data_IF_203665428697
#
_entry.id   IF_203665428697
#
_cell.length_a   1.000
_cell.length_b   1.000
_cell.length_c   1.000
_cell.angle_alpha   90.00
_cell.angle_beta   90.00
_cell.angle_gamma   90.00
#
_symmetry.space_group_name_H-M   'P 1'
#
loop_
_entity.id
_entity.type
_entity.pdbx_description
1 polymer ?
2 water ?
#
# COMPACT_ATOMS: atom_id res chain seq x y z
N UNK A 1 18.49 -7.42 -10.87
CA UNK A 1 17.89 -8.39 -9.97
C UNK A 1 17.12 -7.67 -8.87
N UNK A 2 17.05 -8.29 -7.69
CA UNK A 2 16.27 -7.75 -6.59
C UNK A 2 16.80 -6.39 -6.16
N UNK A 3 15.91 -5.39 -6.08
CA UNK A 3 16.31 -4.05 -5.65
C UNK A 3 16.80 -4.06 -4.21
N UNK A 4 17.74 -3.17 -3.89
CA UNK A 4 18.14 -2.94 -2.50
C UNK A 4 17.16 -1.96 -1.89
N UNK A 5 16.43 -1.27 -2.76
CA UNK A 5 15.51 -0.23 -2.35
C UNK A 5 14.21 -0.32 -3.15
N UNK A 6 13.10 0.01 -2.51
CA UNK A 6 11.80 -0.10 -3.15
C UNK A 6 11.03 1.19 -3.01
N UNK A 7 10.21 1.50 -4.01
CA UNK A 7 9.32 2.64 -3.94
C UNK A 7 8.24 2.41 -2.88
N UNK A 8 7.64 1.22 -2.85
CA UNK A 8 6.64 0.95 -1.83
C UNK A 8 6.54 -0.51 -1.43
N UNK A 9 6.21 -0.73 -0.16
CA UNK A 9 5.76 -2.02 0.32
C UNK A 9 4.22 -1.96 0.30
N UNK A 10 3.56 -3.03 -0.16
CA UNK A 10 2.11 -3.06 -0.19
C UNK A 10 1.63 -3.96 0.95
N UNK A 11 0.98 -3.35 1.95
CA UNK A 11 0.46 -4.09 3.09
C UNK A 11 -1.00 -4.40 2.88
N UNK A 12 -1.37 -5.68 2.94
CA UNK A 12 -2.76 -6.07 2.71
C UNK A 12 -3.06 -7.40 3.40
N UNK A 13 -4.32 -7.62 3.76
CA UNK A 13 -4.72 -8.95 4.24
C UNK A 13 -5.21 -9.82 3.08
N UNK A 14 -5.17 -11.15 3.25
CA UNK A 14 -5.53 -12.08 2.18
C UNK A 14 -6.91 -11.84 1.55
N UNK A 15 -7.88 -11.43 2.36
CA UNK A 15 -9.24 -11.17 1.86
C UNK A 15 -9.26 -10.11 0.75
N UNK A 16 -8.27 -9.23 0.76
CA UNK A 16 -8.15 -8.16 -0.24
C UNK A 16 -7.22 -8.44 -1.44
N UNK A 17 -6.73 -9.67 -1.55
CA UNK A 17 -5.77 -10.00 -2.61
C UNK A 17 -6.24 -9.66 -4.04
N UNK A 18 -7.53 -9.78 -4.34
CA UNK A 18 -8.00 -9.44 -5.68
C UNK A 18 -7.77 -7.97 -6.05
N UNK A 19 -7.96 -7.06 -5.09
CA UNK A 19 -7.67 -5.65 -5.34
C UNK A 19 -6.17 -5.43 -5.53
N UNK A 20 -5.36 -6.10 -4.72
CA UNK A 20 -3.90 -5.96 -4.82
C UNK A 20 -3.40 -6.41 -6.19
N UNK A 21 -3.95 -7.50 -6.69
CA UNK A 21 -3.59 -7.97 -8.04
C UNK A 21 -3.93 -6.92 -9.10
N UNK A 22 -5.12 -6.35 -9.00
CA UNK A 22 -5.54 -5.30 -9.93
C UNK A 22 -4.63 -4.09 -9.79
N UNK A 23 -4.39 -3.68 -8.55
CA UNK A 23 -3.53 -2.54 -8.29
C UNK A 23 -2.12 -2.70 -8.90
N UNK A 24 -1.48 -3.82 -8.59
CA UNK A 24 -0.11 -4.01 -9.08
C UNK A 24 -0.10 -4.04 -10.61
N UNK A 25 -1.06 -4.74 -11.19
CA UNK A 25 -1.11 -4.83 -12.65
C UNK A 25 -1.29 -3.47 -13.32
N UNK A 26 -2.15 -2.63 -12.73
CA UNK A 26 -2.42 -1.30 -13.27
C UNK A 26 -1.20 -0.40 -13.09
N UNK A 27 -0.58 -0.46 -11.91
CA UNK A 27 0.65 0.31 -11.67
C UNK A 27 1.73 -0.09 -12.65
N UNK A 28 1.80 -1.38 -12.96
CA UNK A 28 2.83 -1.90 -13.86
C UNK A 28 2.59 -1.44 -15.29
N UNK A 29 1.36 -1.02 -15.58
CA UNK A 29 1.01 -0.55 -16.91
C UNK A 29 1.14 0.95 -17.09
N UNK A 30 1.45 1.67 -16.01
CA UNK A 30 1.76 3.09 -16.11
C UNK A 30 3.18 3.18 -16.66
N UNK A 31 3.68 4.39 -16.89
CA UNK A 31 5.04 4.50 -17.41
C UNK A 31 6.10 4.60 -16.30
N UNK A 32 5.67 4.44 -15.05
CA UNK A 32 6.50 4.82 -13.91
C UNK A 32 7.56 3.82 -13.41
N UNK A 33 7.46 2.56 -13.80
CA UNK A 33 8.47 1.56 -13.47
C UNK A 33 8.84 1.53 -11.98
N UNK A 34 7.83 1.39 -11.14
CA UNK A 34 8.03 1.35 -9.69
C UNK A 34 8.59 0.00 -9.24
N UNK A 35 9.42 0.04 -8.20
CA UNK A 35 9.88 -1.16 -7.49
C UNK A 35 8.97 -1.41 -6.31
N UNK A 36 8.18 -2.47 -6.36
CA UNK A 36 7.19 -2.77 -5.32
C UNK A 36 7.52 -4.10 -4.65
N UNK A 37 7.26 -4.18 -3.36
CA UNK A 37 7.45 -5.42 -2.63
C UNK A 37 6.27 -5.75 -1.73
N UNK A 38 6.21 -7.03 -1.35
CA UNK A 38 5.17 -7.54 -0.48
C UNK A 38 5.86 -8.53 0.44
N UNK A 39 5.11 -9.09 1.39
CA UNK A 39 5.72 -10.09 2.25
C UNK A 39 5.96 -11.39 1.49
N UNK A 40 5.00 -11.81 0.68
CA UNK A 40 5.17 -13.03 -0.12
C UNK A 40 4.69 -12.88 -1.56
N UNK A 41 5.61 -12.87 -2.52
CA UNK A 41 5.19 -12.68 -3.91
C UNK A 41 4.63 -13.97 -4.51
N UNK A 42 4.80 -15.10 -3.82
CA UNK A 42 4.34 -16.38 -4.37
C UNK A 42 2.82 -16.42 -4.57
N UNK A 43 2.08 -15.62 -3.80
CA UNK A 43 0.63 -15.58 -3.94
C UNK A 43 0.18 -14.53 -4.95
N UNK A 44 1.14 -13.87 -5.59
CA UNK A 44 0.82 -12.91 -6.65
C UNK A 44 1.52 -13.29 -7.95
N UNK A 45 1.18 -14.47 -8.49
CA UNK A 45 1.77 -14.96 -9.73
C UNK A 45 1.45 -14.00 -10.85
N UNK A 46 2.39 -13.82 -11.77
CA UNK A 46 2.16 -12.96 -12.91
C UNK A 46 2.63 -11.53 -12.74
N UNK A 47 2.80 -11.07 -11.50
CA UNK A 47 3.28 -9.70 -11.33
C UNK A 47 4.79 -9.66 -11.15
N UNK A 48 5.34 -8.46 -11.12
CA UNK A 48 6.78 -8.24 -10.94
C UNK A 48 7.22 -7.90 -9.51
N UNK A 49 6.29 -7.96 -8.56
CA UNK A 49 6.58 -7.58 -7.19
C UNK A 49 7.63 -8.51 -6.57
N UNK A 50 8.32 -8.01 -5.55
CA UNK A 50 9.35 -8.78 -4.86
C UNK A 50 8.91 -9.10 -3.44
N UNK A 51 9.38 -10.22 -2.91
CA UNK A 51 9.20 -10.53 -1.49
C UNK A 51 10.27 -9.80 -0.68
N UNK A 52 9.90 -9.34 0.51
CA UNK A 52 10.87 -8.70 1.39
C UNK A 52 10.66 -9.16 2.82
N UNK A 53 11.75 -9.30 3.57
CA UNK A 53 11.69 -9.64 4.99
C UNK A 53 11.11 -8.47 5.78
N UNK A 54 10.18 -8.76 6.67
CA UNK A 54 9.45 -7.70 7.37
C UNK A 54 10.37 -6.73 8.12
N UNK A 55 11.47 -7.23 8.66
CA UNK A 55 12.36 -6.37 9.44
C UNK A 55 13.11 -5.36 8.58
N UNK A 56 13.13 -5.58 7.26
CA UNK A 56 13.80 -4.66 6.34
C UNK A 56 12.91 -3.57 5.74
N UNK A 57 11.61 -3.67 5.96
CA UNK A 57 10.67 -2.77 5.30
C UNK A 57 10.96 -1.31 5.58
N UNK A 58 11.10 -0.95 6.85
CA UNK A 58 11.28 0.45 7.21
C UNK A 58 12.57 1.01 6.62
N UNK A 59 13.62 0.19 6.59
CA UNK A 59 14.90 0.60 6.01
C UNK A 59 14.88 0.72 4.50
N UNK A 60 14.27 -0.25 3.83
CA UNK A 60 14.38 -0.33 2.37
C UNK A 60 13.23 0.20 1.50
N UNK A 61 12.13 0.61 2.12
CA UNK A 61 10.94 0.99 1.35
C UNK A 61 10.59 2.45 1.62
N UNK A 62 10.52 3.27 0.57
CA UNK A 62 10.23 4.69 0.74
C UNK A 62 8.87 4.93 1.37
N UNK A 63 7.86 4.22 0.89
CA UNK A 63 6.52 4.34 1.45
C UNK A 63 5.84 2.98 1.62
N UNK A 64 4.74 2.98 2.37
CA UNK A 64 3.89 1.79 2.52
C UNK A 64 2.47 2.10 2.05
N UNK A 65 1.99 1.32 1.08
CA UNK A 65 0.60 1.35 0.64
C UNK A 65 -0.17 0.44 1.57
N UNK A 66 -1.29 0.94 2.09
CA UNK A 66 -2.09 0.16 3.03
C UNK A 66 -3.48 -0.04 2.45
N UNK A 67 -3.83 -1.28 2.13
CA UNK A 67 -5.16 -1.56 1.60
C UNK A 67 -6.09 -1.74 2.79
N UNK A 68 -7.07 -0.85 2.88
CA UNK A 68 -7.93 -0.77 4.06
C UNK A 68 -9.32 -1.26 3.70
N UNK A 69 -9.85 -2.16 4.53
CA UNK A 69 -11.20 -2.65 4.39
C UNK A 69 -11.66 -3.13 5.76
N UNK A 70 -12.92 -3.55 5.86
CA UNK A 70 -13.41 -4.13 7.11
C UNK A 70 -12.59 -5.36 7.50
N UNK A 71 -12.34 -6.25 6.54
CA UNK A 71 -11.51 -7.43 6.80
C UNK A 71 -10.10 -7.07 7.28
N UNK A 72 -9.50 -6.06 6.65
CA UNK A 72 -8.17 -5.61 7.05
C UNK A 72 -8.11 -5.18 8.52
N UNK A 73 -9.14 -4.48 8.98
CA UNK A 73 -9.14 -3.97 10.35
C UNK A 73 -9.05 -5.08 11.40
N UNK A 74 -9.51 -6.27 11.05
CA UNK A 74 -9.42 -7.41 11.96
C UNK A 74 -8.19 -8.32 11.75
N UNK A 75 -7.27 -7.95 10.86
CA UNK A 75 -6.21 -8.87 10.47
C UNK A 75 -4.88 -8.70 11.22
N UNK A 76 -3.97 -9.62 10.95
CA UNK A 76 -2.65 -9.60 11.54
C UNK A 76 -1.82 -8.52 10.88
N UNK A 77 -2.13 -8.25 9.61
CA UNK A 77 -1.39 -7.26 8.85
C UNK A 77 -1.62 -5.86 9.41
N UNK A 78 -2.85 -5.58 9.80
CA UNK A 78 -3.17 -4.28 10.38
C UNK A 78 -2.42 -4.09 11.67
N UNK A 79 -2.26 -5.15 12.46
CA UNK A 79 -1.46 -5.05 13.67
C UNK A 79 -0.01 -4.67 13.35
N UNK A 80 0.56 -5.29 12.32
CA UNK A 80 1.94 -4.99 11.94
C UNK A 80 2.06 -3.57 11.41
N UNK A 81 1.09 -3.17 10.60
CA UNK A 81 1.10 -1.85 9.98
C UNK A 81 0.98 -0.78 11.06
N UNK A 82 0.16 -1.05 12.07
CA UNK A 82 -0.01 -0.10 13.17
C UNK A 82 1.29 0.09 13.94
N UNK A 83 2.00 -1.02 14.21
CA UNK A 83 3.28 -0.95 14.93
C UNK A 83 4.27 -0.18 14.10
N UNK A 84 4.29 -0.46 12.80
CA UNK A 84 5.17 0.25 11.86
C UNK A 84 4.89 1.76 11.88
N UNK A 85 3.62 2.14 11.73
CA UNK A 85 3.24 3.55 11.69
C UNK A 85 3.64 4.27 12.97
N UNK A 86 3.44 3.61 14.11
CA UNK A 86 3.75 4.21 15.41
C UNK A 86 5.25 4.40 15.62
N UNK A 87 6.07 3.66 14.88
CA UNK A 87 7.53 3.81 14.98
C UNK A 87 8.03 5.08 14.30
N UNK A 88 7.22 5.64 13.40
CA UNK A 88 7.60 6.84 12.65
C UNK A 88 7.48 8.12 13.47
N UNK A 89 8.34 9.08 13.17
CA UNK A 89 8.31 10.38 13.84
C UNK A 89 7.03 11.11 13.50
N UNK A 90 6.42 11.79 14.48
CA UNK A 90 5.23 12.57 14.14
C UNK A 90 5.49 13.46 12.93
N UNK A 91 4.56 13.47 11.98
CA UNK A 91 4.72 14.25 10.78
C UNK A 91 5.25 13.42 9.62
N UNK A 92 5.82 12.25 9.94
CA UNK A 92 6.32 11.35 8.91
C UNK A 92 5.21 10.49 8.30
N UNK A 93 4.10 10.35 9.03
CA UNK A 93 3.00 9.48 8.62
C UNK A 93 2.38 9.88 7.29
N UNK A 94 2.02 11.16 7.15
CA UNK A 94 1.41 11.65 5.92
C UNK A 94 2.29 11.37 4.71
N UNK A 95 3.60 11.50 4.88
CA UNK A 95 4.52 11.28 3.78
C UNK A 95 4.67 9.80 3.44
N UNK A 96 4.83 8.97 4.47
CA UNK A 96 5.20 7.56 4.24
C UNK A 96 4.07 6.53 4.18
N UNK A 97 2.85 6.94 4.51
CA UNK A 97 1.73 6.00 4.46
C UNK A 97 0.72 6.43 3.42
N UNK A 98 0.30 5.50 2.57
CA UNK A 98 -0.73 5.75 1.58
C UNK A 98 -1.83 4.72 1.75
N UNK A 99 -2.85 5.05 2.55
CA UNK A 99 -3.98 4.14 2.71
C UNK A 99 -4.85 4.21 1.47
N UNK A 100 -5.42 3.08 1.08
CA UNK A 100 -6.31 3.05 -0.06
C UNK A 100 -7.54 2.23 0.30
N UNK A 101 -8.73 2.79 0.07
CA UNK A 101 -10.01 2.09 0.31
C UNK A 101 -10.60 1.77 -1.04
N UNK A 102 -10.94 0.52 -1.27
CA UNK A 102 -11.58 0.14 -2.53
C UNK A 102 -13.06 -0.25 -2.57
N UNK A 103 -13.70 -0.32 -1.40
CA UNK A 103 -15.10 -0.74 -1.28
C UNK A 103 -15.67 -0.27 0.04
N UNK A 104 -16.99 -0.36 0.16
CA UNK A 104 -17.66 0.18 1.34
C UNK A 104 -17.15 -0.51 2.59
N UNK A 105 -17.17 0.23 3.70
CA UNK A 105 -16.76 -0.28 5.01
C UNK A 105 -17.79 0.08 6.07
N UNK A 106 -18.10 -0.88 6.95
CA UNK A 106 -18.96 -0.61 8.10
C UNK A 106 -18.16 -0.07 9.29
N UNK A 107 -16.84 -0.21 9.23
CA UNK A 107 -15.94 0.15 10.33
C UNK A 107 -15.16 1.44 10.08
N UNK A 108 -14.82 2.14 11.15
CA UNK A 108 -14.00 3.35 11.05
C UNK A 108 -12.52 3.01 10.85
N UNK A 109 -11.77 3.95 10.28
CA UNK A 109 -10.33 3.76 10.09
C UNK A 109 -9.59 3.64 11.43
N UNK A 110 -8.49 2.87 11.45
CA UNK A 110 -7.66 2.74 12.65
C UNK A 110 -7.10 4.08 13.08
N UNK A 111 -6.81 4.24 14.38
CA UNK A 111 -6.49 5.54 14.94
C UNK A 111 -5.45 6.29 14.11
N UNK A 112 -4.41 5.59 13.67
CA UNK A 112 -3.27 6.27 13.07
C UNK A 112 -3.44 6.55 11.57
N UNK A 113 -4.45 5.94 10.94
CA UNK A 113 -4.79 6.26 9.55
C UNK A 113 -5.95 7.25 9.38
N UNK A 114 -6.59 7.64 10.48
CA UNK A 114 -7.78 8.50 10.39
C UNK A 114 -7.42 9.92 9.98
N UNK A 115 -6.27 10.39 10.45
CA UNK A 115 -5.86 11.78 10.24
C UNK A 115 -5.23 12.04 8.87
N UNK A 116 -4.62 11.02 8.28
CA UNK A 116 -4.00 11.17 6.97
C UNK A 116 -5.01 11.08 5.85
N UNK A 117 -4.68 11.68 4.71
CA UNK A 117 -5.54 11.58 3.54
C UNK A 117 -5.59 10.15 3.02
N UNK A 118 -6.78 9.74 2.60
CA UNK A 118 -6.98 8.40 2.08
C UNK A 118 -7.14 8.45 0.57
N UNK A 119 -6.68 7.41 -0.11
CA UNK A 119 -6.92 7.32 -1.54
C UNK A 119 -8.23 6.54 -1.64
N UNK A 120 -9.30 7.20 -2.08
CA UNK A 120 -10.58 6.52 -2.10
C UNK A 120 -10.89 6.12 -3.53
N UNK A 121 -10.74 4.83 -3.81
CA UNK A 121 -10.91 4.29 -5.15
C UNK A 121 -12.40 4.26 -5.49
N UNK A 122 -13.26 4.25 -4.47
CA UNK A 122 -14.71 4.21 -4.69
C UNK A 122 -15.29 5.55 -5.14
N UNK A 123 -14.54 6.63 -4.95
CA UNK A 123 -15.04 7.98 -5.24
C UNK A 123 -15.09 8.29 -6.74
N UNK A 124 -16.30 8.53 -7.27
CA UNK A 124 -16.51 8.82 -8.69
C UNK A 124 -15.62 9.95 -9.20
N UNK A 125 -15.24 10.88 -8.32
CA UNK A 125 -14.40 12.00 -8.72
C UNK A 125 -12.90 11.69 -8.76
N UNK A 126 -12.50 10.51 -8.31
CA UNK A 126 -11.10 10.08 -8.40
C UNK A 126 -10.86 9.35 -9.71
N UNK A 127 -11.94 9.13 -10.46
CA UNK A 127 -11.94 8.21 -11.60
C UNK A 127 -10.99 8.60 -12.72
N UNK A 128 -10.49 9.84 -12.71
CA UNK A 128 -9.61 10.27 -13.79
C UNK A 128 -8.16 9.86 -13.52
N UNK A 129 -7.64 9.00 -14.39
CA UNK A 129 -6.25 8.55 -14.31
C UNK A 129 -5.84 8.16 -12.89
N UNK A 130 -6.70 7.41 -12.21
CA UNK A 130 -6.46 7.02 -10.82
C UNK A 130 -5.08 6.35 -10.63
N UNK A 131 -4.81 5.32 -11.41
CA UNK A 131 -3.58 4.55 -11.21
C UNK A 131 -2.33 5.35 -11.58
N UNK A 132 -2.48 6.29 -12.51
CA UNK A 132 -1.37 7.12 -12.92
C UNK A 132 -1.03 8.10 -11.81
N UNK A 133 -2.05 8.69 -11.20
CA UNK A 133 -1.78 9.62 -10.12
C UNK A 133 -1.19 8.92 -8.90
N UNK A 134 -1.62 7.69 -8.63
CA UNK A 134 -1.02 6.89 -7.55
C UNK A 134 0.46 6.56 -7.85
N UNK A 135 0.73 6.16 -9.09
CA UNK A 135 2.10 5.86 -9.51
C UNK A 135 2.99 7.08 -9.33
N UNK A 136 2.48 8.23 -9.74
CA UNK A 136 3.17 9.50 -9.60
C UNK A 136 3.50 9.79 -8.14
N UNK A 137 2.52 9.61 -7.26
CA UNK A 137 2.73 9.84 -5.84
C UNK A 137 3.82 8.91 -5.30
N UNK A 138 3.84 7.68 -5.80
CA UNK A 138 4.78 6.68 -5.30
C UNK A 138 6.21 6.87 -5.82
N UNK A 139 6.33 7.56 -6.95
CA UNK A 139 7.64 7.79 -7.56
C UNK A 139 8.36 8.96 -6.89
N UNK A 140 7.61 9.82 -6.21
CA UNK A 140 8.18 11.02 -5.61
C UNK A 140 9.29 10.70 -4.61
N UNK A 141 10.32 11.57 -4.57
CA UNK A 141 11.44 11.34 -3.65
C UNK A 141 11.05 11.61 -2.20
#
# INVERSE_FOLDING_TARGET
>A
DMPERFDAFICYCPSDIQFVQEMIRQLEQTNYRLKLCVSDRDVLPGTCVWSIASELIEKRCRRMVVVVSDDYLQSKECDFQTKFALSLSPGAHQKRLIPIKYKAMKKEFPSILRFITVCDYTNPCTKSWFWTRLAKALSLP
#
